data_IF_928373044878
#
_entry.id   IF_928373044878
#
_cell.length_a   1.000
_cell.length_b   1.000
_cell.length_c   1.000
_cell.angle_alpha   90.00
_cell.angle_beta   90.00
_cell.angle_gamma   90.00
#
_symmetry.space_group_name_H-M   'P 1'
#
loop_
_entity.id
_entity.type
_entity.pdbx_description
1 polymer ?
#
# COMPACT_ATOMS: atom_id res chain seq x y z
N UNK A 1 0.19 -77.59 -20.91
CA UNK A 1 0.36 -77.31 -21.81
C UNK A 1 0.55 -75.68 -22.13
N UNK A 2 1.62 -75.25 -22.51
CA UNK A 2 2.43 -73.46 -22.31
C UNK A 2 1.31 -72.84 -23.29
N UNK A 3 0.92 -71.43 -22.80
CA UNK A 3 0.84 -69.99 -23.02
C UNK A 3 1.25 -69.34 -21.93
N UNK A 4 2.44 -68.57 -22.17
CA UNK A 4 2.68 -67.13 -22.41
C UNK A 4 2.28 -66.40 -21.62
N UNK A 5 3.00 -65.71 -20.81
CA UNK A 5 2.89 -64.19 -20.41
C UNK A 5 2.26 -63.20 -21.42
N UNK A 6 1.72 -61.99 -20.97
CA UNK A 6 2.14 -60.72 -20.74
C UNK A 6 2.16 -59.79 -19.98
N UNK A 7 2.76 -59.60 -19.09
CA UNK A 7 2.75 -58.13 -18.40
C UNK A 7 2.29 -56.78 -18.85
N UNK A 8 0.67 -56.11 -18.74
CA UNK A 8 0.43 -55.11 -19.62
C UNK A 8 1.02 -53.92 -17.60
N UNK A 9 2.47 -53.48 -18.30
CA UNK A 9 2.98 -52.01 -17.43
C UNK A 9 2.00 -50.98 -17.84
N UNK A 10 1.32 -51.01 -16.03
CA UNK A 10 0.20 -49.67 -16.19
C UNK A 10 1.44 -48.51 -16.22
N UNK A 11 1.26 -47.79 -17.19
CA UNK A 11 1.63 -46.46 -17.09
C UNK A 11 1.06 -45.63 -15.73
N UNK A 12 2.18 -45.71 -14.88
CA UNK A 12 1.96 -44.36 -14.05
C UNK A 12 1.71 -42.83 -14.38
N UNK A 13 1.06 -42.62 -15.16
CA UNK A 13 1.16 -41.07 -15.65
C UNK A 13 1.44 -40.25 -14.16
N UNK A 14 2.56 -40.23 -13.82
CA UNK A 14 2.93 -39.10 -13.48
C UNK A 14 2.39 -37.70 -13.99
N UNK A 15 1.23 -37.26 -13.86
CA UNK A 15 1.04 -35.95 -14.04
C UNK A 15 2.23 -34.83 -13.07
N UNK A 16 3.53 -35.10 -13.89
CA UNK A 16 4.35 -33.58 -13.91
C UNK A 16 3.40 -32.13 -13.36
N UNK A 17 3.17 -31.69 -12.83
CA UNK A 17 2.44 -30.62 -12.47
C UNK A 17 4.12 -29.83 -12.97
N UNK A 18 3.86 -28.79 -13.56
CA UNK A 18 4.64 -27.91 -14.15
C UNK A 18 4.92 -27.08 -12.47
N UNK A 19 5.81 -26.89 -11.55
CA UNK A 19 6.80 -26.30 -10.85
C UNK A 19 7.24 -25.11 -11.49
N UNK A 20 6.32 -24.38 -12.05
CA UNK A 20 6.12 -23.45 -12.40
C UNK A 20 7.11 -21.99 -11.03
N UNK A 21 8.29 -22.98 -10.75
CA UNK A 21 9.09 -22.01 -10.10
C UNK A 21 9.88 -20.55 -10.37
N UNK A 22 8.96 -19.99 -10.30
CA UNK A 22 9.35 -18.59 -10.17
C UNK A 22 9.95 -18.74 -9.04
N UNK A 23 11.13 -19.08 -8.83
CA UNK A 23 12.17 -18.03 -7.70
C UNK A 23 12.40 -16.89 -8.42
N UNK A 24 12.06 -15.74 -7.95
CA UNK A 24 12.32 -14.23 -8.54
C UNK A 24 13.52 -13.88 -7.53
N UNK A 25 14.58 -14.25 -8.38
CA UNK A 25 16.15 -14.08 -7.61
C UNK A 25 16.12 -12.75 -6.80
N UNK A 26 15.80 -12.95 -5.73
CA UNK A 26 15.89 -12.25 -4.30
C UNK A 26 17.18 -11.18 -4.91
N UNK A 27 16.80 -9.93 -5.35
CA UNK A 27 18.42 -9.10 -5.35
C UNK A 27 19.15 -9.58 -4.37
N UNK A 28 20.55 -9.52 -4.55
CA UNK A 28 21.53 -9.92 -3.87
C UNK A 28 21.99 -8.24 -3.37
N UNK A 29 22.16 -7.53 -2.18
CA UNK A 29 23.08 -6.64 -1.62
C UNK A 29 24.66 -7.43 -1.96
N UNK A 30 25.43 -6.06 -2.20
CA UNK A 30 26.88 -6.45 -2.66
C UNK A 30 27.34 -6.92 -0.87
N UNK A 31 27.64 -7.66 -0.75
CA UNK A 31 29.29 -8.20 0.25
C UNK A 31 29.66 -7.19 0.94
N UNK A 32 30.42 -6.30 0.24
CA UNK A 32 31.06 -5.34 0.90
C UNK A 32 30.39 -4.65 1.83
N UNK A 33 29.34 -4.72 2.25
CA UNK A 33 28.58 -4.55 3.37
C UNK A 33 29.22 -4.66 4.40
N UNK A 34 29.03 -6.02 4.99
CA UNK A 34 29.80 -6.85 5.61
C UNK A 34 31.43 -6.23 6.04
N UNK A 35 32.13 -5.90 5.15
CA UNK A 35 33.10 -5.46 5.16
C UNK A 35 33.25 -4.21 4.83
N UNK A 36 32.25 -3.02 5.83
CA UNK A 36 32.63 -1.74 5.37
C UNK A 36 33.23 -1.11 6.23
N UNK A 37 34.21 -1.03 6.40
CA UNK A 37 35.56 -0.56 6.80
C UNK A 37 36.32 -0.40 5.90
N UNK A 38 36.60 -1.68 5.46
CA UNK A 38 37.61 -1.87 4.00
C UNK A 38 36.72 -1.15 2.75
N UNK A 39 35.67 -0.89 2.23
CA UNK A 39 34.76 -0.19 1.60
C UNK A 39 35.30 1.30 1.80
N UNK A 40 35.34 1.68 2.89
CA UNK A 40 35.45 2.95 3.44
C UNK A 40 36.85 3.71 3.15
N UNK A 41 38.02 2.68 3.49
CA UNK A 41 39.32 2.76 2.85
C UNK A 41 39.41 2.89 1.48
N UNK A 42 38.98 1.98 0.73
CA UNK A 42 38.88 1.90 -0.64
C UNK A 42 37.96 3.32 -1.08
N UNK A 43 36.75 3.62 -0.81
CA UNK A 43 36.73 4.96 -1.09
C UNK A 43 37.71 6.27 -0.94
N UNK A 44 37.78 6.53 0.55
CA UNK A 44 39.06 7.62 0.79
C UNK A 44 40.28 7.40 -0.55
N UNK A 45 40.44 6.06 -0.62
CA UNK A 45 41.75 6.36 -1.47
C UNK A 45 41.18 6.14 -3.33
N UNK A 46 39.67 6.45 -3.48
CA UNK A 46 39.19 6.44 -4.66
C UNK A 46 39.55 6.06 -5.78
N UNK A 47 39.13 4.70 -5.44
CA UNK A 47 39.11 3.16 -5.71
C UNK A 47 37.97 2.01 -5.93
N UNK A 48 37.07 2.79 -5.07
CA UNK A 48 35.89 2.43 -4.96
C UNK A 48 34.86 2.17 -5.80
N UNK A 49 34.44 0.85 -6.34
CA UNK A 49 32.66 0.52 -6.98
C UNK A 49 32.17 0.99 -6.45
N UNK A 50 30.97 1.38 -6.93
CA UNK A 50 29.43 1.71 -6.66
C UNK A 50 29.07 0.61 -5.77
N UNK A 51 28.68 0.72 -4.15
CA UNK A 51 28.02 -0.52 -3.48
C UNK A 51 26.63 -0.51 -4.31
N UNK A 52 26.04 -1.89 -4.75
CA UNK A 52 24.67 -2.43 -5.15
C UNK A 52 23.81 -2.67 -4.17
N UNK A 53 22.88 -2.07 -3.47
CA UNK A 53 22.18 -2.34 -2.63
C UNK A 53 20.43 -2.65 -3.08
N UNK A 54 19.78 -3.24 -2.39
CA UNK A 54 18.27 -3.59 -2.37
C UNK A 54 17.97 -2.13 -1.41
N UNK A 55 16.66 -1.80 -2.02
CA UNK A 55 15.98 -0.35 -1.53
C UNK A 55 15.74 -0.69 0.31
N UNK A 56 15.54 -1.55 0.41
CA UNK A 56 15.26 -2.66 1.82
C UNK A 56 16.64 -1.96 2.65
N UNK A 57 17.55 -2.55 2.58
CA UNK A 57 19.08 -2.45 3.31
C UNK A 57 19.62 -0.93 2.89
N UNK A 58 19.24 -0.04 1.69
CA UNK A 58 19.57 1.26 1.91
C UNK A 58 18.71 2.02 2.75
N UNK A 59 17.31 1.85 2.72
CA UNK A 59 16.59 3.07 4.14
C UNK A 59 17.26 1.99 5.22
N UNK A 60 17.23 0.67 5.67
CA UNK A 60 17.94 0.44 6.88
C UNK A 60 19.16 0.64 6.96
N UNK A 61 19.81 1.38 6.76
CA UNK A 61 21.45 2.10 6.42
C UNK A 61 21.37 3.29 7.71
N UNK A 62 22.51 3.22 8.71
CA UNK A 62 22.78 4.22 9.75
C UNK A 62 22.79 5.65 8.92
N UNK A 63 22.75 6.60 9.30
CA UNK A 63 22.84 8.10 8.74
C UNK A 63 24.63 8.22 8.78
N UNK A 64 25.22 7.56 9.78
CA UNK A 64 26.37 7.88 9.25
C UNK A 64 26.93 7.05 8.07
N UNK A 65 25.98 5.36 7.86
CA UNK A 65 26.77 5.24 6.86
C UNK A 65 26.68 5.18 5.40
N UNK A 66 25.08 6.05 5.18
CA UNK A 66 24.75 6.83 4.26
C UNK A 66 25.63 7.98 3.62
N UNK A 67 25.70 8.89 4.67
CA UNK A 67 26.69 9.96 4.15
C UNK A 67 27.77 9.44 4.21
N UNK A 68 28.83 8.20 4.39
CA UNK A 68 30.14 7.93 3.77
C UNK A 68 29.82 7.30 2.60
N UNK A 69 29.10 6.27 2.41
CA UNK A 69 28.74 5.94 1.02
C UNK A 69 28.22 7.30 0.01
N UNK A 70 27.57 7.90 0.42
CA UNK A 70 27.15 8.94 -0.91
C UNK A 70 26.35 9.07 -2.05
N UNK A 71 26.67 9.38 -3.41
CA UNK A 71 26.27 8.91 -4.36
C UNK A 71 26.90 7.70 -4.43
N UNK A 72 27.77 7.36 -4.25
CA UNK A 72 28.83 5.50 -4.84
C UNK A 72 27.55 4.78 -4.92
N UNK A 73 26.72 4.81 -5.13
CA UNK A 73 25.81 3.58 -4.78
C UNK A 73 24.75 3.23 -5.80
N UNK A 74 24.33 1.97 -5.96
CA UNK A 74 23.69 1.56 -6.97
C UNK A 74 22.37 1.25 -6.29
N UNK A 75 20.72 1.60 -6.43
CA UNK A 75 19.57 0.89 -6.16
C UNK A 75 19.19 0.26 -6.82
N UNK A 76 18.81 -1.06 -6.34
CA UNK A 76 18.38 -2.38 -6.99
C UNK A 76 16.75 -2.21 -7.18
N UNK A 77 15.92 -2.02 -8.66
CA UNK A 77 14.67 -2.31 -8.58
C UNK A 77 14.09 -3.73 -7.70
N UNK A 78 12.73 -3.34 -7.96
CA UNK A 78 12.18 -4.96 -8.04
C UNK A 78 12.41 -6.15 -9.27
N UNK A 79 13.23 -6.06 -10.45
CA UNK A 79 13.43 -6.45 -11.06
C UNK A 79 14.99 -7.05 -11.21
N UNK A 80 15.56 -6.42 -10.01
CA UNK A 80 17.11 -5.96 -9.80
C UNK A 80 17.63 -5.46 -10.99
N UNK A 81 17.53 -4.58 -11.57
CA UNK A 81 17.76 -3.83 -12.28
C UNK A 81 18.71 -2.50 -11.32
N UNK A 82 19.97 -2.12 -11.66
CA UNK A 82 20.59 -1.42 -10.98
C UNK A 82 19.97 0.04 -11.37
N UNK A 83 19.88 1.16 -10.72
CA UNK A 83 19.76 2.55 -10.63
C UNK A 83 20.88 3.32 -9.56
N UNK A 84 21.61 4.16 -10.50
CA UNK A 84 22.49 5.22 -10.29
C UNK A 84 21.73 5.96 -9.42
N UNK A 85 22.05 6.10 -7.80
CA UNK A 85 21.79 7.20 -7.06
C UNK A 85 22.29 8.84 -7.44
N UNK A 86 22.15 9.51 -7.71
CA UNK A 86 22.62 10.91 -7.65
C UNK A 86 21.95 12.08 -6.84
N UNK A 87 22.86 12.81 -5.99
CA UNK A 87 22.76 14.02 -4.72
C UNK A 87 21.81 13.12 -3.69
N UNK A 88 22.09 11.71 -3.39
CA UNK A 88 21.50 10.96 -2.22
C UNK A 88 19.74 10.29 -2.68
N UNK A 89 19.65 10.83 -3.70
CA UNK A 89 18.53 10.08 -4.47
C UNK A 89 18.15 9.47 -5.53
N UNK A 90 17.18 8.17 -6.00
CA UNK A 90 17.11 7.89 -7.29
C UNK A 90 16.69 8.95 -8.16
N UNK A 91 16.98 8.54 -9.62
CA UNK A 91 16.42 9.06 -10.90
C UNK A 91 14.64 9.34 -11.15
N UNK A 92 14.20 8.20 -10.46
CA UNK A 92 13.00 7.83 -10.51
C UNK A 92 12.35 7.53 -9.44
N UNK A 93 10.83 7.68 -8.95
CA UNK A 93 10.39 6.94 -7.58
C UNK A 93 10.49 5.64 -8.07
N UNK A 94 10.41 5.05 -7.31
CA UNK A 94 10.92 3.18 -6.61
C UNK A 94 9.74 2.89 -6.54
N UNK A 95 8.39 2.13 -6.84
CA UNK A 95 7.50 1.55 -6.14
C UNK A 95 7.81 0.97 -5.41
N UNK A 96 6.88 0.29 -3.98
CA UNK A 96 7.42 -0.55 -3.36
C UNK A 96 5.94 -0.93 -2.46
N UNK A 97 5.85 -1.86 -1.95
CA UNK A 97 4.84 -2.18 -1.07
C UNK A 97 4.66 -1.09 0.20
N UNK A 98 3.51 -0.35 0.22
CA UNK A 98 3.14 0.37 1.04
C UNK A 98 3.35 -0.32 2.53
N UNK A 99 3.33 -1.43 2.91
CA UNK A 99 3.77 -1.89 4.53
C UNK A 99 5.28 -1.64 4.73
N UNK A 100 6.03 -1.81 2.94
CA UNK A 100 7.96 -1.29 3.49
C UNK A 100 8.22 -0.24 3.76
N UNK A 101 7.25 0.89 2.96
CA UNK A 101 7.62 2.34 3.15
C UNK A 101 6.75 2.86 4.12
N UNK A 102 5.86 2.06 4.91
CA UNK A 102 5.36 2.70 5.96
C UNK A 102 5.84 2.63 7.39
N UNK A 103 6.68 1.18 7.34
CA UNK A 103 7.43 0.77 8.26
C UNK A 103 8.73 1.41 8.67
N UNK A 104 9.44 1.70 7.32
CA UNK A 104 10.64 2.48 6.86
C UNK A 104 9.96 4.15 7.71
N UNK A 105 9.40 4.43 7.42
CA UNK A 105 8.80 5.80 7.64
C UNK A 105 8.89 5.94 9.32
N UNK A 106 8.01 5.36 9.86
CA UNK A 106 7.48 5.30 11.06
C UNK A 106 8.90 4.71 11.91
N UNK A 107 9.75 3.98 11.39
CA UNK A 107 10.95 3.99 12.24
C UNK A 107 11.76 5.54 11.96
N UNK A 108 11.83 5.83 10.39
CA UNK A 108 12.61 7.00 11.08
C UNK A 108 11.81 8.27 11.35
N UNK A 109 10.57 8.30 11.97
CA UNK A 109 10.05 9.38 12.44
C UNK A 109 10.00 9.14 14.04
N UNK A 110 9.98 7.51 14.37
CA UNK A 110 10.66 7.36 15.77
C UNK A 110 12.13 7.53 16.15
N UNK A 111 12.93 7.39 15.21
CA UNK A 111 14.84 7.96 15.24
C UNK A 111 14.44 9.75 15.32
N UNK A 112 13.95 10.42 14.90
CA UNK A 112 13.94 12.06 14.36
C UNK A 112 14.71 12.05 13.46
N UNK A 113 14.86 11.06 12.32
CA UNK A 113 15.67 11.11 10.81
C UNK A 113 15.07 11.71 9.86
N UNK A 114 14.91 12.79 9.85
CA UNK A 114 14.24 13.61 8.82
C UNK A 114 15.10 13.50 7.36
N UNK A 115 16.16 13.34 6.97
CA UNK A 115 17.03 13.27 5.93
C UNK A 115 16.17 11.66 5.29
N UNK A 116 15.89 10.62 6.05
CA UNK A 116 15.48 9.24 5.57
C UNK A 116 13.94 9.54 5.53
N UNK A 117 12.65 10.24 6.31
CA UNK A 117 12.01 10.74 6.04
C UNK A 117 11.73 11.47 4.98
N UNK A 118 11.83 12.19 4.60
CA UNK A 118 12.30 13.15 3.33
C UNK A 118 12.61 12.36 2.02
N UNK A 119 13.69 11.27 2.03
CA UNK A 119 14.55 10.42 1.35
C UNK A 119 12.90 9.42 0.61
N UNK A 120 12.47 8.92 1.74
CA UNK A 120 11.21 8.01 1.81
C UNK A 120 9.92 8.76 1.02
N UNK A 121 9.29 10.19 1.11
CA UNK A 121 8.52 10.71 0.78
C UNK A 121 8.72 11.27 -0.51
N UNK A 122 9.71 10.91 -1.04
CA UNK A 122 10.52 12.04 -2.53
C UNK A 122 10.67 10.74 -3.51
N UNK A 123 11.30 9.74 -3.12
CA UNK A 123 12.06 9.28 -3.57
C UNK A 123 11.51 7.46 -4.06
N UNK A 124 10.24 7.56 -3.41
CA UNK A 124 9.92 6.19 -3.31
C UNK A 124 7.99 6.47 -3.59
N UNK A 125 7.29 5.67 -4.05
CA UNK A 125 5.74 5.46 -4.11
C UNK A 125 5.43 4.09 -3.32
N UNK A 126 4.27 4.37 -3.37
CA UNK A 126 3.51 2.96 -2.68
C UNK A 126 3.12 2.26 -4.29
N UNK A 127 3.13 0.71 -3.75
CA UNK A 127 2.70 0.43 -5.53
C UNK A 127 1.28 0.76 -5.34
N UNK A 128 0.61 0.59 -6.54
CA UNK A 128 -1.20 0.35 -6.73
C UNK A 128 -1.53 -1.04 -5.50
N UNK A 129 -2.27 -0.64 -5.53
CA UNK A 129 -3.61 -2.00 -4.63
C UNK A 129 -4.79 -1.98 -5.18
N UNK A 130 -4.78 -3.31 -4.94
CA UNK A 130 -6.41 -3.78 -5.02
C UNK A 130 -7.78 -3.05 -4.06
N UNK A 131 -8.87 -2.95 -4.10
CA UNK A 131 -9.94 -2.69 -3.54
C UNK A 131 -9.74 -2.98 -2.42
N UNK A 132 -9.63 -4.23 -1.97
CA UNK A 132 -9.74 -5.53 -0.86
C UNK A 132 -8.46 -5.25 -0.15
N UNK A 133 -7.44 -4.83 -0.34
CA UNK A 133 -6.13 -3.73 0.49
C UNK A 133 -6.12 -2.76 0.46
N UNK A 134 -7.27 -2.26 -0.56
CA UNK A 134 -7.04 -0.09 0.54
C UNK A 134 -8.08 -0.04 0.94
N UNK A 135 -9.39 -0.82 0.95
CA UNK A 135 -10.25 -0.58 2.56
C UNK A 135 -9.72 -0.74 3.30
N UNK A 136 -8.88 -1.86 3.72
CA UNK A 136 -7.93 -2.50 5.07
C UNK A 136 -7.28 -0.83 5.51
N UNK A 137 -6.86 -0.54 4.57
CA UNK A 137 -5.53 0.90 5.37
C UNK A 137 -6.82 2.37 5.62
N UNK A 138 -8.25 2.11 5.63
CA UNK A 138 -9.09 3.02 6.46
C UNK A 138 -8.66 2.48 8.11
N UNK A 139 -8.07 1.31 8.64
CA UNK A 139 -7.65 1.41 10.00
C UNK A 139 -6.94 2.45 10.43
N UNK A 140 -7.42 3.15 12.17
CA UNK A 140 -7.05 3.82 12.29
C UNK A 140 -5.35 3.68 13.04
N UNK A 141 -4.51 4.84 12.70
CA UNK A 141 -2.85 4.54 13.25
C UNK A 141 -3.13 4.51 14.82
N UNK A 142 -2.59 3.82 15.87
CA UNK A 142 -2.47 4.15 17.04
C UNK A 142 -3.38 5.05 17.61
N UNK A 143 -4.12 4.46 18.06
CA UNK A 143 -5.89 5.55 18.55
C UNK A 143 -5.53 6.08 20.33
N UNK A 144 -3.86 5.66 20.35
CA UNK A 144 -3.98 5.68 22.10
C UNK A 144 -2.66 6.53 22.06
N UNK A 145 -2.23 7.09 21.04
CA UNK A 145 -0.67 7.27 21.19
C UNK A 145 -0.88 8.64 20.28
N UNK A 146 -1.74 10.16 20.35
CA UNK A 146 -1.74 11.02 19.93
C UNK A 146 -0.23 12.00 19.47
N UNK A 147 0.84 11.67 20.49
CA UNK A 147 1.54 12.65 20.00
C UNK A 147 2.56 11.58 18.60
N UNK A 148 2.47 10.28 18.77
CA UNK A 148 3.25 9.46 17.88
C UNK A 148 2.58 9.85 16.04
N UNK A 149 1.11 10.47 16.27
CA UNK A 149 0.09 10.29 15.26
C UNK A 149 0.49 11.58 14.53
N UNK A 150 0.88 12.63 15.89
CA UNK A 150 1.19 14.03 15.69
C UNK A 150 2.53 14.47 14.71
N UNK A 151 3.73 13.59 15.43
CA UNK A 151 4.69 13.70 14.45
C UNK A 151 4.20 12.48 13.44
N UNK A 152 3.81 11.74 13.09
CA UNK A 152 3.57 10.92 11.41
C UNK A 152 3.32 11.97 10.75
N UNK A 153 2.08 12.55 11.28
CA UNK A 153 1.09 13.52 10.00
C UNK A 153 2.40 14.87 9.49
N UNK A 154 3.26 15.40 10.97
CA UNK A 154 3.78 16.43 10.97
C UNK A 154 5.04 16.07 9.82
N UNK A 155 5.61 14.96 9.91
CA UNK A 155 6.46 14.51 9.13
C UNK A 155 5.90 14.24 7.79
N UNK A 156 4.96 13.78 7.80
CA UNK A 156 4.68 13.16 5.98
C UNK A 156 3.89 14.26 5.67
N UNK A 157 3.67 15.92 6.43
CA UNK A 157 2.98 16.96 5.76
C UNK A 157 1.49 16.85 5.49
N UNK A 158 0.91 16.06 6.14
CA UNK A 158 -0.81 15.51 5.80
C UNK A 158 -1.60 16.43 7.44
N UNK A 159 -2.33 16.24 6.92
CA UNK A 159 -3.78 16.95 8.22
C UNK A 159 -4.20 15.93 8.89
N UNK A 160 -4.34 15.87 10.07
CA UNK A 160 -5.03 14.77 10.94
C UNK A 160 -6.50 15.27 11.07
N UNK A 161 -7.10 13.94 11.23
CA UNK A 161 -8.46 14.12 11.13
C UNK A 161 -9.02 14.44 12.27
N UNK A 162 -10.20 15.22 12.37
CA UNK A 162 -10.78 15.36 14.15
C UNK A 162 -12.02 14.88 13.92
N UNK A 163 -12.49 13.98 14.73
CA UNK A 163 -14.17 13.83 15.04
C UNK A 163 -14.63 14.47 16.00
N UNK A 164 -15.70 15.02 15.72
CA UNK A 164 -16.85 16.02 16.57
C UNK A 164 -17.21 14.91 17.32
N UNK A 165 -16.82 14.85 18.65
CA UNK A 165 -17.69 14.29 19.89
C UNK A 165 -17.90 15.01 21.15
N UNK A 166 -18.27 14.28 21.83
CA UNK A 166 -18.49 14.67 23.56
C UNK A 166 -17.08 15.34 23.62
N UNK A 167 -15.74 15.08 23.17
CA UNK A 167 -14.85 15.50 23.48
C UNK A 167 -13.82 15.21 22.27
N UNK A 168 -13.03 16.45 21.65
CA UNK A 168 -12.57 16.55 20.02
C UNK A 168 -11.37 15.13 20.13
N UNK A 169 -11.84 14.33 19.52
CA UNK A 169 -10.31 12.60 19.43
C UNK A 169 -9.92 13.32 17.45
N UNK A 170 -8.99 12.98 17.93
CA UNK A 170 -7.79 12.99 16.83
C UNK A 170 -7.62 11.50 16.22
N UNK A 171 -7.42 11.49 14.92
CA UNK A 171 -7.56 10.00 14.60
C UNK A 171 -6.57 10.43 12.55
N UNK A 172 -5.95 9.52 12.66
CA UNK A 172 -4.94 9.16 11.04
C UNK A 172 -5.06 7.87 10.48
N UNK A 173 -5.57 7.72 9.40
CA UNK A 173 -5.72 6.30 8.87
C UNK A 173 -4.17 5.95 8.35
N UNK A 174 -3.95 4.66 7.96
CA UNK A 174 -2.82 4.30 6.99
C UNK A 174 -3.08 4.72 5.87
N UNK A 175 -4.48 4.71 5.33
CA UNK A 175 -4.92 5.53 3.95
C UNK A 175 -4.33 6.52 3.60
N UNK A 176 -4.24 7.23 4.81
CA UNK A 176 -3.75 8.46 4.59
C UNK A 176 -2.10 8.73 3.93
N UNK A 177 -1.32 8.02 4.81
CA UNK A 177 -0.07 7.89 4.19
C UNK A 177 0.06 6.63 3.09
N UNK A 178 -0.37 6.09 2.95
CA UNK A 178 -0.59 5.49 1.64
C UNK A 178 -1.00 6.73 0.16
N UNK A 179 -1.99 7.08 0.35
CA UNK A 179 -2.28 8.52 -0.93
C UNK A 179 -0.93 9.17 -0.64
N UNK A 180 -0.26 9.43 0.82
CA UNK A 180 1.03 10.54 0.97
C UNK A 180 2.10 10.01 -0.10
N UNK A 181 2.29 8.44 0.29
CA UNK A 181 3.51 7.92 -0.85
C UNK A 181 3.00 7.85 -2.29
N UNK A 182 2.09 8.61 -2.52
CA UNK A 182 1.32 8.62 -3.66
C UNK A 182 0.74 7.26 -4.21
N UNK A 183 0.28 6.55 -3.27
CA UNK A 183 -0.42 5.59 -3.83
C UNK A 183 -1.64 5.43 -4.60
N UNK A 184 -2.13 4.19 -5.32
CA UNK A 184 -3.43 4.16 -5.69
C UNK A 184 -4.07 3.29 -5.80
N UNK A 185 -5.32 3.19 -5.72
CA UNK A 185 -6.29 2.13 -5.85
C UNK A 185 -6.99 1.74 -7.45
N UNK A 186 -6.71 0.41 -7.96
CA UNK A 186 -7.78 0.34 -9.54
C UNK A 186 -8.53 -1.08 -8.94
N UNK A 187 -10.10 -1.02 -9.28
CA UNK A 187 -10.29 -2.09 -9.43
C UNK A 187 -10.69 -2.61 -10.09
N UNK A 188 -11.30 -4.50 -10.79
CA UNK A 188 -10.95 -5.04 -11.79
C UNK A 188 -11.22 -4.47 -13.12
N UNK A 189 -12.24 -3.04 -13.36
CA UNK A 189 -12.76 -2.88 -14.29
C UNK A 189 -12.26 -1.08 -14.83
N UNK A 190 -10.98 -0.91 -14.11
CA UNK A 190 -10.68 0.40 -13.70
C UNK A 190 -10.69 1.33 -12.73
N UNK A 191 -10.82 2.12 -12.30
CA UNK A 191 -10.66 3.06 -11.03
C UNK A 191 -11.31 2.23 -10.04
N UNK A 192 -10.97 2.21 -8.99
CA UNK A 192 -12.00 1.15 -7.76
C UNK A 192 -13.46 2.05 -7.32
N UNK A 193 -14.32 1.17 -7.25
CA UNK A 193 -15.83 2.53 -6.38
C UNK A 193 -15.90 2.10 -5.24
N UNK A 194 -15.64 3.10 -4.70
CA UNK A 194 -16.06 3.11 -2.95
C UNK A 194 -17.24 3.85 -2.71
N UNK A 195 -18.06 3.57 -1.66
CA UNK A 195 -19.46 4.03 -1.72
C UNK A 195 -19.19 4.21 -0.02
N UNK A 196 -19.99 4.67 0.35
CA UNK A 196 -20.57 5.30 1.85
C UNK A 196 -22.32 5.31 2.27
N UNK A 197 -22.73 5.36 3.13
CA UNK A 197 -23.87 5.73 3.14
C UNK A 197 -24.22 6.46 4.69
N UNK A 198 -25.41 6.43 5.33
CA UNK A 198 -26.03 7.03 6.86
C UNK A 198 -25.17 6.00 7.80
N UNK A 199 -25.38 4.39 7.26
CA UNK A 199 -24.19 3.77 7.89
C UNK A 199 -22.79 3.85 8.42
N UNK A 200 -22.42 3.73 9.25
CA UNK A 200 -20.77 4.39 9.54
C UNK A 200 -19.81 3.05 9.18
N UNK A 201 -20.34 2.89 7.73
CA UNK A 201 -19.09 1.73 7.00
C UNK A 201 -18.66 2.08 5.35
N UNK A 202 -17.64 1.95 4.96
CA UNK A 202 -17.50 1.87 3.71
C UNK A 202 -17.21 0.23 2.72
N UNK A 203 -17.75 0.79 1.57
CA UNK A 203 -17.75 -0.64 1.15
C UNK A 203 -16.88 -0.46 -0.22
N UNK A 204 -16.51 -1.45 -0.82
CA UNK A 204 -15.81 -1.45 -1.93
C UNK A 204 -16.36 -2.28 -3.00
N UNK A 205 -17.02 -1.69 -3.94
CA UNK A 205 -18.19 -1.80 -4.94
C UNK A 205 -17.83 -3.52 -5.53
N UNK A 206 -15.99 -3.24 -6.24
CA UNK A 206 -15.53 -4.16 -7.04
C UNK A 206 -15.30 -5.24 -5.86
N UNK A 207 -14.65 -5.48 -5.11
CA UNK A 207 -14.34 -6.48 -4.17
C UNK A 207 -15.44 -6.73 -3.26
N UNK A 208 -16.79 -6.21 -3.47
CA UNK A 208 -18.35 -6.73 -2.42
C UNK A 208 -17.08 -7.41 -0.83
N UNK A 209 -16.81 -5.79 -0.47
CA UNK A 209 -16.34 -5.88 0.76
C UNK A 209 -16.81 -4.39 1.44
N UNK A 210 -17.50 -4.66 2.76
CA UNK A 210 -17.66 -3.55 3.56
C UNK A 210 -16.96 -3.65 4.79
N UNK A 211 -16.20 -2.52 5.15
CA UNK A 211 -15.78 -2.25 6.61
C UNK A 211 -16.49 -1.30 7.38
N UNK A 212 -16.86 -1.73 8.23
CA UNK A 212 -16.85 -0.35 9.68
C UNK A 212 -15.99 0.32 10.32
N UNK A 213 -16.30 1.68 9.90
CA UNK A 213 -15.70 2.30 10.60
C UNK A 213 -15.26 2.31 12.01
N UNK A 214 -13.74 2.31 12.39
CA UNK A 214 -13.19 1.97 13.63
C UNK A 214 -13.62 2.98 14.77
N UNK A 215 -14.26 2.58 16.29
CA UNK A 215 -14.69 3.22 17.37
C UNK A 215 -13.32 3.85 17.78
N UNK A 216 -13.60 5.17 18.37
CA UNK A 216 -12.68 5.92 18.73
C UNK A 216 -12.76 6.05 20.03
N UNK A 217 -12.10 6.82 20.84
CA UNK A 217 -11.87 6.79 22.41
C UNK A 217 -13.07 7.82 22.85
N UNK A 218 -13.88 7.52 23.27
CA UNK A 218 -14.98 8.83 23.64
C UNK A 218 -16.11 8.12 23.05
N UNK A 219 -16.61 8.95 23.64
CA UNK A 219 -18.74 8.38 23.47
C UNK A 219 -19.07 8.74 22.08
N UNK A 220 -19.42 7.54 21.31
CA UNK A 220 -20.14 8.06 20.33
C UNK A 220 -19.10 8.59 19.07
N UNK A 221 -17.63 8.05 19.19
CA UNK A 221 -17.08 8.70 18.80
C UNK A 221 -16.29 7.71 17.48
N UNK A 222 -16.32 8.18 16.20
CA UNK A 222 -16.06 7.45 15.25
C UNK A 222 -15.66 8.04 13.88
N UNK A 223 -14.92 7.08 13.52
CA UNK A 223 -13.88 7.88 11.50
C UNK A 223 -14.86 8.43 11.30
N UNK A 224 -14.93 9.79 10.67
CA UNK A 224 -15.69 10.70 9.55
C UNK A 224 -15.88 9.74 8.27
N UNK A 225 -17.05 9.58 7.51
CA UNK A 225 -17.37 9.47 6.02
C UNK A 225 -16.87 10.14 5.57
N UNK A 226 -16.82 11.32 5.98
CA UNK A 226 -16.16 12.82 4.59
C UNK A 226 -14.85 12.49 5.03
N UNK A 227 -14.00 12.37 5.68
CA UNK A 227 -12.33 11.82 5.83
C UNK A 227 -12.34 10.55 4.90
N UNK A 228 -12.74 9.26 4.86
CA UNK A 228 -12.73 8.25 4.57
C UNK A 228 -13.10 8.64 2.75
N UNK A 229 -13.92 9.00 2.47
CA UNK A 229 -14.08 9.12 0.82
C UNK A 229 -13.38 10.20 0.20
N UNK A 230 -12.79 11.51 0.78
CA UNK A 230 -11.87 12.56 0.69
C UNK A 230 -10.57 11.65 0.39
N UNK A 231 -9.72 10.72 1.03
CA UNK A 231 -8.93 9.97 1.35
C UNK A 231 -8.93 8.99 0.17
N UNK A 232 -10.42 8.11 -0.08
CA UNK A 232 -10.36 7.40 -1.57
C UNK A 232 -10.35 8.38 -2.89
N UNK A 233 -10.84 9.14 -2.36
CA UNK A 233 -10.63 10.08 -4.12
C UNK A 233 -9.72 10.87 -4.09
N UNK A 234 -8.57 10.83 -3.77
CA UNK A 234 -7.32 11.33 -3.30
C UNK A 234 -6.27 9.80 -3.63
N UNK A 235 -6.97 8.47 -3.77
CA UNK A 235 -5.98 7.69 -4.30
C UNK A 235 -6.44 7.03 -5.20
N UNK A 236 -7.58 8.03 -6.15
CA UNK A 236 -8.17 7.37 -7.75
C UNK A 236 -8.89 6.84 -7.51
N UNK A 237 -10.02 6.48 -6.30
CA UNK A 237 -11.10 6.15 -6.54
C UNK A 237 -12.47 6.97 -6.77
N UNK A 238 -13.27 6.39 -7.71
CA UNK A 238 -14.03 6.97 -7.62
C UNK A 238 -15.41 6.93 -6.48
N UNK A 239 -15.67 8.20 -5.74
CA UNK A 239 -16.54 7.72 -4.61
C UNK A 239 -18.03 8.49 -4.70
N UNK A 240 -18.51 7.90 -4.05
CA UNK A 240 -19.96 7.71 -3.87
C UNK A 240 -20.41 7.97 -2.36
N UNK A 241 -21.24 9.40 -1.94
CA UNK A 241 -22.13 9.67 -0.73
C UNK A 241 -23.16 9.61 -0.71
N UNK A 242 -23.95 8.28 -0.82
CA UNK A 242 -25.23 8.15 -0.21
C UNK A 242 -26.23 8.60 0.65
N UNK A 243 -25.84 9.10 1.55
CA UNK A 243 -26.15 10.33 2.45
C UNK A 243 -27.04 9.15 3.38
N UNK A 244 -27.92 10.02 3.93
CA UNK A 244 -29.15 9.03 4.50
C UNK A 244 -30.66 8.16 3.77
N UNK A 245 -29.65 7.82 2.43
CA UNK A 245 -30.66 6.87 1.42
C UNK A 245 -31.29 5.87 2.23
N UNK A 246 -32.67 5.68 1.69
CA UNK A 246 -34.06 5.09 2.34
C UNK A 246 -32.84 3.44 2.22
N UNK A 247 -32.47 3.24 1.01
CA UNK A 247 -31.80 1.58 0.79
C UNK A 247 -30.74 1.57 1.40
N UNK A 248 -29.85 2.14 2.26
CA UNK A 248 -28.87 2.26 3.26
C UNK A 248 -29.69 2.39 4.78
N UNK A 249 -30.37 2.53 4.62
CA UNK A 249 -31.27 2.66 5.97
C UNK A 249 -31.70 1.69 6.67
N UNK A 250 -32.64 0.48 5.52
CA UNK A 250 -33.13 -0.65 5.79
C UNK A 250 -32.50 -1.98 5.60
N UNK A 251 -31.36 -1.59 4.57
CA UNK A 251 -30.81 -3.00 4.14
C UNK A 251 -29.19 -2.90 4.35
N UNK A 252 -29.44 -3.98 5.40
CA UNK A 252 -27.95 -3.88 6.03
C UNK A 252 -26.87 -5.62 5.47
N UNK A 253 -25.71 -5.03 5.53
CA UNK A 253 -24.54 -6.58 5.56
C UNK A 253 -24.84 -6.99 3.98
N UNK A 254 -24.98 -8.04 3.41
CA UNK A 254 -24.88 -8.51 2.57
C UNK A 254 -25.72 -8.23 1.50
N UNK A 255 -27.12 -7.89 2.05
CA UNK A 255 -28.04 -7.35 1.07
C UNK A 255 -27.48 -5.95 0.26
N UNK A 256 -27.08 -5.12 1.27
CA UNK A 256 -26.97 -3.67 0.78
C UNK A 256 -25.65 -3.80 0.20
N UNK A 257 -24.46 -4.55 -0.03
CA UNK A 257 -23.32 -4.99 -0.57
C UNK A 257 -23.71 -5.02 -1.43
N UNK A 258 -24.91 -6.47 -1.93
CA UNK A 258 -25.13 -6.91 -3.24
C UNK A 258 -25.81 -5.80 -4.42
N UNK A 259 -26.76 -4.74 -3.73
CA UNK A 259 -27.07 -4.05 -4.03
C UNK A 259 -26.12 -2.61 -5.03
N UNK A 260 -25.22 -2.42 -4.39
CA UNK A 260 -24.27 -1.64 -4.97
C UNK A 260 -23.47 -2.32 -5.95
N UNK A 261 -22.80 -3.81 -5.79
CA UNK A 261 -22.46 -4.58 -6.91
C UNK A 261 -23.34 -4.96 -8.02
N UNK A 262 -24.50 -5.28 -7.53
CA UNK A 262 -25.54 -5.19 -8.94
C UNK A 262 -25.90 -4.23 -10.04
N UNK A 263 -25.93 -2.89 -9.17
CA UNK A 263 -26.07 -1.84 -9.85
C UNK A 263 -24.50 -1.46 -10.74
N UNK A 264 -24.02 -1.67 -10.22
CA UNK A 264 -22.13 -1.17 -10.83
C UNK A 264 -22.11 -2.45 -12.12
N UNK A 265 -22.50 -3.57 -11.95
CA UNK A 265 -22.47 -4.46 -12.84
C UNK A 265 -23.86 -4.17 -13.86
N UNK A 266 -24.73 -3.71 -13.50
CA UNK A 266 -26.01 -3.03 -14.76
C UNK A 266 -25.56 -1.61 -15.74
N UNK A 267 -24.27 -1.30 -14.59
CA UNK A 267 -23.49 0.05 -15.33
C UNK A 267 -22.99 -0.47 -16.29
N UNK A 268 -21.49 -1.50 -15.88
CA UNK A 268 -21.17 -1.97 -16.93
C UNK A 268 -21.11 -2.81 -18.14
N UNK A 269 -22.64 -3.55 -18.30
CA UNK A 269 -23.17 -3.98 -19.12
C UNK A 269 -23.71 -3.05 -20.22
N UNK A 270 -23.82 -1.97 -19.50
CA UNK A 270 -24.75 -0.96 -20.08
C UNK A 270 -23.37 -0.16 -21.50
N UNK A 271 -22.33 -0.93 -21.30
CA UNK A 271 -20.98 -0.62 -22.00
C UNK A 271 -19.89 0.47 -21.33
N UNK A 272 -20.24 0.89 -20.03
CA UNK A 272 -19.53 1.66 -19.01
C UNK A 272 -19.57 2.99 -19.41
N UNK A 273 -20.50 3.66 -19.56
CA UNK A 273 -20.42 5.17 -20.70
C UNK A 273 -19.10 6.19 -19.81
N UNK A 274 -18.53 6.65 -20.78
CA UNK A 274 -17.56 7.39 -20.16
C UNK A 274 -17.62 8.71 -19.67
N UNK A 275 -18.82 9.53 -18.73
CA UNK A 275 -19.28 9.67 -17.97
C UNK A 275 -20.14 8.86 -16.45
N UNK A 276 -19.31 8.42 -15.64
CA UNK A 276 -19.83 7.88 -14.83
C UNK A 276 -20.87 9.09 -13.79
N UNK A 277 -21.89 8.36 -13.52
CA UNK A 277 -22.94 8.83 -13.30
C UNK A 277 -23.14 9.56 -11.01
N UNK A 278 -23.85 11.11 -11.65
CA UNK A 278 -23.42 11.63 -10.23
C UNK A 278 -24.04 11.13 -9.14
N UNK A 279 -25.06 10.04 -9.64
CA UNK A 279 -25.29 9.21 -8.51
C UNK A 279 -25.63 7.46 -9.21
N UNK A 280 -25.44 6.87 -9.01
CA UNK A 280 -26.08 5.28 -9.37
C UNK A 280 -26.76 4.40 -8.23
N UNK A 281 -27.11 4.71 -7.35
CA UNK A 281 -27.21 4.32 -6.37
C UNK A 281 -28.49 4.60 -5.73
N UNK A 282 -28.93 6.25 -6.14
CA UNK A 282 -29.91 6.48 -6.00
C UNK A 282 -31.53 6.10 -6.14
#
# INVERSE_FOLDING_TARGET
MYLKTLFAAGVISLFSLPASAFAQTACQDDERLYSFADYIDERQAGTSEPLQLTVATFLNLTPNAREVIGDNLRLLDSECRPMQVSQGEPPFRIEMPFSTLYMGFYDAVLRGDERTQQILLNSFRAEPVDPMEFISYFTVIDSGNEELMERLARSAGINIHTASCDAETKYLHFADLFVRFGGSVYGEHGKAWIVSGGQPQVTSVDANLSQKYTSLAGRSCGVSKNSVLSVAEAAGAITFDLGNSAVDHWWHGNKLRNFYTEKHTQWLELGAPDTVPASLFD
#
